data_IF_831770612317
#
_entry.id   IF_831770612317
#
_cell.length_a   1.000
_cell.length_b   1.000
_cell.length_c   1.000
_cell.angle_alpha   90.00
_cell.angle_beta   90.00
_cell.angle_gamma   90.00
#
_symmetry.space_group_name_H-M   'P 1'
#
loop_
_entity.id
_entity.type
_entity.pdbx_description
1 polymer ?
#
# COMPACT_ATOMS: atom_id res chain seq x y z
N UNK A 1 -9.89 -4.85 16.38
CA UNK A 1 -9.87 -3.31 16.59
C UNK A 1 -10.54 -2.32 16.33
N UNK A 2 -10.71 -1.40 17.56
CA UNK A 2 -12.09 -0.47 17.27
C UNK A 2 -11.43 0.66 16.21
N UNK A 3 -11.30 0.78 14.99
CA UNK A 3 -10.80 1.61 13.99
C UNK A 3 -10.82 2.83 14.13
N UNK A 4 -12.64 3.12 14.66
CA UNK A 4 -13.09 4.46 15.56
C UNK A 4 -12.32 4.83 17.12
N UNK A 5 -11.73 4.05 17.63
CA UNK A 5 -11.28 4.47 18.40
C UNK A 5 -9.81 5.81 18.58
N UNK A 6 -9.90 6.93 19.44
CA UNK A 6 -9.19 8.02 19.72
C UNK A 6 -7.68 7.30 19.62
N UNK A 7 -7.79 6.31 20.47
CA UNK A 7 -6.31 5.75 20.79
C UNK A 7 -5.50 5.33 19.97
N UNK A 8 -6.22 4.83 18.96
CA UNK A 8 -5.80 4.07 17.68
C UNK A 8 -5.47 5.02 16.93
N UNK A 9 -6.24 6.00 16.76
CA UNK A 9 -5.78 7.35 16.18
C UNK A 9 -4.89 8.10 16.15
N UNK A 10 -4.64 8.25 17.76
CA UNK A 10 -2.70 8.65 18.13
C UNK A 10 -2.30 7.96 17.94
N UNK A 11 -2.22 6.35 18.18
CA UNK A 11 -0.87 5.36 17.77
C UNK A 11 -0.33 5.72 16.46
N UNK A 12 -1.59 5.45 15.59
CA UNK A 12 -1.01 6.10 13.63
C UNK A 12 -0.55 7.42 13.59
N UNK A 13 -1.21 8.19 14.24
CA UNK A 13 -0.67 9.42 13.54
C UNK A 13 0.98 10.02 14.24
N UNK A 14 1.41 8.81 15.83
CA UNK A 14 2.44 8.76 16.17
C UNK A 14 3.57 7.64 15.33
N UNK A 15 2.67 7.24 14.37
CA UNK A 15 3.77 6.08 13.87
C UNK A 15 5.18 6.96 12.90
N UNK A 16 6.30 6.13 13.69
CA UNK A 16 7.43 6.63 12.87
C UNK A 16 8.00 5.07 11.91
N UNK A 17 7.84 5.36 10.72
CA UNK A 17 8.33 4.56 10.16
C UNK A 17 9.53 4.64 9.31
N UNK A 18 10.67 4.31 9.17
CA UNK A 18 11.99 4.00 8.16
C UNK A 18 11.78 3.57 6.82
N UNK A 19 11.88 3.72 5.65
CA UNK A 19 12.25 3.31 4.74
C UNK A 19 13.89 3.32 4.23
N UNK A 20 14.21 2.20 3.78
CA UNK A 20 15.66 1.89 3.30
C UNK A 20 15.63 0.75 2.64
N UNK A 21 16.07 1.47 1.05
CA UNK A 21 16.81 0.13 0.44
C UNK A 21 15.42 -0.96 0.08
N UNK A 22 14.71 -0.26 -0.09
CA UNK A 22 13.41 -1.24 -0.20
C UNK A 22 12.33 -1.96 1.06
N UNK A 23 13.19 -1.69 2.34
CA UNK A 23 12.18 -2.38 3.49
C UNK A 23 11.82 -1.23 4.37
N UNK A 24 11.16 -1.64 4.82
CA UNK A 24 10.50 -0.72 5.71
C UNK A 24 10.25 -1.28 7.21
N UNK A 25 10.76 -0.48 8.20
CA UNK A 25 11.26 -0.78 9.86
C UNK A 25 10.44 0.12 10.51
N UNK A 26 10.16 -0.67 11.72
CA UNK A 26 9.04 0.04 12.71
C UNK A 26 9.37 -0.19 13.87
N UNK A 27 9.78 0.50 14.74
CA UNK A 27 10.37 0.32 15.74
C UNK A 27 11.53 0.09 16.06
N UNK A 28 12.34 0.39 14.96
CA UNK A 28 13.69 -0.48 14.91
C UNK A 28 13.91 -1.68 14.32
N UNK A 29 12.37 -3.02 14.26
CA UNK A 29 12.65 -3.99 13.69
C UNK A 29 11.88 -3.87 12.20
N UNK A 30 12.68 -5.10 11.23
CA UNK A 30 12.25 -4.72 9.93
C UNK A 30 11.17 -5.70 9.92
N UNK A 31 9.92 -4.92 8.96
CA UNK A 31 8.52 -5.51 9.19
C UNK A 31 8.27 -6.12 7.83
N UNK A 32 9.27 -6.37 6.82
CA UNK A 32 9.11 -6.27 5.51
C UNK A 32 8.23 -7.15 4.76
N UNK A 33 8.75 -8.25 5.49
CA UNK A 33 8.50 -9.69 4.68
C UNK A 33 6.82 -10.39 5.98
N UNK A 34 6.60 -9.32 6.84
CA UNK A 34 5.54 -9.84 7.61
C UNK A 34 4.32 -9.23 6.83
N UNK A 35 4.57 -7.98 5.75
CA UNK A 35 3.47 -7.16 5.05
C UNK A 35 2.71 -8.16 4.48
N UNK A 36 2.88 -9.21 3.68
CA UNK A 36 2.26 -10.10 2.54
C UNK A 36 2.10 -11.19 3.20
N UNK A 37 1.18 -11.29 4.41
CA UNK A 37 0.41 -12.46 4.76
C UNK A 37 -1.15 -12.13 4.16
N UNK A 38 -1.88 -13.65 4.23
CA UNK A 38 -2.68 -13.14 3.90
C UNK A 38 -3.95 -12.58 5.16
N UNK A 39 -3.10 -12.63 6.45
CA UNK A 39 -4.11 -11.98 7.54
C UNK A 39 -4.22 -10.68 7.12
N UNK A 40 -2.69 -9.72 6.41
CA UNK A 40 -3.00 -8.55 6.27
C UNK A 40 -3.62 -8.02 4.86
N UNK A 41 -3.39 -8.86 4.06
CA UNK A 41 -4.78 -8.53 2.84
C UNK A 41 -6.27 -8.99 3.16
N UNK A 42 -6.32 -9.67 4.36
CA UNK A 42 -8.11 -9.42 4.44
C UNK A 42 -8.23 -8.29 5.40
N UNK A 43 -7.10 -7.26 5.65
CA UNK A 43 -7.66 -6.49 6.89
C UNK A 43 -7.23 -4.68 6.01
N UNK A 44 -6.33 -5.28 5.30
CA UNK A 44 -5.79 -3.38 4.61
C UNK A 44 -6.83 -2.71 3.95
N UNK A 45 -7.83 -3.19 3.03
CA UNK A 45 -8.91 -2.69 2.55
C UNK A 45 -9.96 -2.07 3.57
N UNK A 46 -10.03 -1.89 4.94
CA UNK A 46 -10.59 -1.84 5.82
C UNK A 46 -10.31 -0.75 6.42
N UNK A 47 -8.73 -1.07 7.11
CA UNK A 47 -7.76 0.01 7.52
C UNK A 47 -7.48 1.39 6.50
N UNK A 48 -7.40 1.09 5.59
CA UNK A 48 -6.81 2.20 4.33
C UNK A 48 -8.01 2.99 4.08
N UNK A 49 -9.76 2.46 4.07
CA UNK A 49 -10.44 3.43 4.32
C UNK A 49 -10.56 4.66 5.26
N UNK A 50 -10.19 4.52 6.38
CA UNK A 50 -9.74 5.40 7.79
C UNK A 50 -9.27 6.66 7.21
N UNK A 51 -9.63 7.82 7.23
CA UNK A 51 -9.32 9.23 6.92
C UNK A 51 -7.80 9.44 7.54
N UNK A 52 -7.65 9.52 8.82
CA UNK A 52 -6.44 9.57 9.22
C UNK A 52 -5.19 8.67 9.37
N UNK A 53 -5.54 7.05 8.68
CA UNK A 53 -5.06 6.27 8.13
C UNK A 53 -4.11 7.03 6.74
N UNK A 54 -4.87 7.11 5.77
CA UNK A 54 -4.95 7.95 4.43
C UNK A 54 -3.99 9.17 4.81
N UNK A 55 -4.07 9.91 5.67
CA UNK A 55 -3.50 11.22 5.76
C UNK A 55 -2.48 11.00 6.25
N UNK A 56 -2.09 9.98 7.08
CA UNK A 56 -0.61 9.32 7.86
C UNK A 56 0.31 8.97 6.93
N UNK A 57 -0.42 7.83 5.96
CA UNK A 57 0.41 7.32 4.89
C UNK A 57 0.66 8.57 3.71
N UNK A 58 0.09 9.45 3.27
CA UNK A 58 0.24 10.16 2.66
C UNK A 58 1.33 11.59 2.99
N UNK A 59 1.46 11.48 4.29
CA UNK A 59 2.38 12.63 5.23
C UNK A 59 3.84 11.30 4.85
N UNK A 60 3.66 10.29 5.39
CA UNK A 60 4.84 9.62 5.44
C UNK A 60 5.40 9.22 3.69
N UNK A 61 4.51 9.46 2.26
CA UNK A 61 5.11 9.59 1.11
C UNK A 61 5.54 10.41 0.63
N UNK A 62 5.01 11.85 1.43
CA UNK A 62 5.50 12.99 0.46
C UNK A 62 7.13 13.49 1.33
N UNK A 63 6.97 12.97 2.82
CA UNK A 63 8.50 12.67 3.54
C UNK A 63 9.55 12.07 2.76
N UNK A 64 9.54 11.06 2.53
CA UNK A 64 10.02 9.99 1.19
C UNK A 64 10.11 10.85 0.03
N UNK A 65 9.06 11.53 -0.22
CA UNK A 65 9.48 11.82 -1.74
C UNK A 65 10.22 13.21 -2.13
N UNK A 66 10.20 13.89 -1.09
CA UNK A 66 10.90 14.93 -1.20
C UNK A 66 12.36 15.33 0.05
N UNK A 67 12.68 14.14 -0.11
CA UNK A 67 13.72 13.04 0.77
C UNK A 67 14.90 13.85 -0.31
N UNK A 68 16.48 14.01 0.40
CA UNK A 68 17.63 13.55 -0.67
C UNK A 68 17.73 12.81 -1.44
N UNK A 69 18.03 13.27 -2.82
CA UNK A 69 18.29 12.39 -4.43
C UNK A 69 17.73 12.90 -5.09
N UNK A 70 18.47 12.08 -6.21
CA UNK A 70 18.80 12.64 -7.77
C UNK A 70 17.09 12.63 -8.43
N UNK A 71 16.00 11.64 -7.39
CA UNK A 71 14.73 11.42 -7.76
C UNK A 71 13.94 9.87 -7.43
N UNK A 72 13.23 9.35 -7.49
CA UNK A 72 12.44 8.93 -6.92
C UNK A 72 11.35 7.91 -8.45
N UNK A 73 11.22 6.69 -7.96
CA UNK A 73 10.42 6.05 -8.66
C UNK A 73 9.00 5.25 -7.44
N UNK A 74 7.60 6.08 -7.42
CA UNK A 74 6.88 5.39 -6.56
C UNK A 74 5.48 5.13 -7.34
N UNK A 75 5.31 3.72 -7.11
CA UNK A 75 4.19 3.23 -7.10
C UNK A 75 3.09 3.24 -6.09
N UNK A 76 2.15 2.89 -6.93
CA UNK A 76 0.56 2.77 -6.40
C UNK A 76 -0.48 3.20 -6.75
N UNK A 77 -1.93 3.06 -6.20
CA UNK A 77 -3.38 3.47 -6.91
C UNK A 77 -3.23 4.97 -7.52
N UNK A 78 -3.10 6.11 -6.94
CA UNK A 78 -3.37 7.17 -7.00
C UNK A 78 -2.23 7.97 -6.44
N UNK A 79 -0.89 7.85 -6.91
CA UNK A 79 0.49 8.63 -7.49
C UNK A 79 0.04 9.67 -7.83
N UNK A 80 -0.56 9.20 -9.15
CA UNK A 80 -0.11 10.44 -10.15
C UNK A 80 -1.85 11.71 -10.22
N UNK A 81 -2.59 10.99 -9.38
CA UNK A 81 -3.59 11.66 -9.50
C UNK A 81 -4.07 12.80 -7.95
N UNK A 82 -3.43 12.00 -7.11
CA UNK A 82 -3.98 12.69 -5.28
C UNK A 82 -2.30 12.47 -5.23
N UNK A 83 -1.98 12.22 -4.78
CA UNK A 83 -0.21 11.95 -4.14
C UNK A 83 0.64 13.14 -4.51
N UNK A 84 1.30 12.53 -5.87
CA UNK A 84 2.25 13.96 -6.95
C UNK A 84 0.76 14.41 -7.96
N UNK A 85 0.22 14.98 -8.10
CA UNK A 85 -0.69 15.66 -8.93
C UNK A 85 0.00 16.69 -9.91
N UNK A 86 1.33 16.46 -9.48
CA UNK A 86 2.47 17.55 -10.49
C UNK A 86 3.41 16.48 -11.00
N UNK A 87 3.75 15.84 -11.00
CA UNK A 87 4.71 14.54 -11.08
C UNK A 87 5.24 15.02 -12.56
N UNK A 88 6.72 14.96 -12.82
CA UNK A 88 6.85 15.33 -14.15
C UNK A 88 6.60 14.42 -15.10
N UNK A 89 6.05 12.98 -14.64
CA UNK A 89 6.11 11.43 -15.42
C UNK A 89 4.94 10.97 -14.50
N UNK A 90 4.58 10.58 -15.73
CA UNK A 90 2.98 9.75 -14.60
C UNK A 90 2.64 8.37 -15.94
N UNK A 91 3.08 6.93 -15.04
CA UNK A 91 2.54 5.79 -15.63
C UNK A 91 1.72 5.14 -15.32
N UNK A 92 0.35 4.68 -15.80
CA UNK A 92 -0.78 3.53 -15.82
C UNK A 92 -0.45 2.66 -16.13
N UNK A 93 -0.70 1.53 -15.80
CA UNK A 93 -0.48 0.33 -15.97
C UNK A 93 -1.29 -0.54 -15.91
N UNK A 94 -2.22 -1.21 -17.09
CA UNK A 94 -3.71 -1.94 -16.74
C UNK A 94 -3.03 -3.24 -17.43
N UNK A 95 -4.15 -4.46 -17.43
CA UNK A 95 -3.99 -5.61 -18.06
C UNK A 95 -5.44 -6.06 -17.43
N UNK A 96 -5.50 -7.44 -18.23
CA UNK A 96 -6.81 -8.07 -17.99
C UNK A 96 -6.87 -8.68 -16.79
N UNK A 97 -8.21 -9.26 -16.37
CA UNK A 97 -8.19 -9.77 -14.81
C UNK A 97 -7.60 -10.99 -14.94
N UNK A 98 -7.65 -11.49 -15.74
CA UNK A 98 -7.01 -12.94 -16.27
C UNK A 98 -5.80 -12.87 -16.36
N UNK A 99 -5.10 -12.03 -16.95
CA UNK A 99 -3.70 -11.66 -16.83
C UNK A 99 -3.17 -11.47 -15.23
N UNK A 100 -3.64 -10.71 -14.70
CA UNK A 100 -3.69 -10.42 -13.01
C UNK A 100 -4.04 -11.17 -12.55
N UNK A 101 -5.00 -12.44 -12.57
CA UNK A 101 -5.05 -13.74 -11.79
C UNK A 101 -4.17 -14.78 -12.04
N UNK A 102 -3.12 -14.33 -13.41
CA UNK A 102 -2.43 -15.38 -13.55
C UNK A 102 -1.14 -14.95 -12.90
N UNK A 103 -0.96 -14.33 -12.56
CA UNK A 103 0.69 -13.12 -12.21
C UNK A 103 0.15 -13.89 -11.15
N UNK A 104 -1.10 -13.17 -10.30
CA UNK A 104 -0.65 -13.61 -8.82
C UNK A 104 -0.42 -15.37 -8.45
N UNK A 105 -1.35 -15.74 -8.92
CA UNK A 105 -1.34 -17.24 -8.97
C UNK A 105 0.36 -17.72 -8.90
N UNK A 106 1.00 -17.24 -9.79
CA UNK A 106 1.92 -17.25 -9.72
C UNK A 106 3.04 -16.95 -8.66
N UNK A 107 2.81 -15.72 -7.77
CA UNK A 107 3.16 -15.51 -6.66
C UNK A 107 2.86 -15.73 -5.43
N UNK A 108 1.77 -16.35 -5.28
CA UNK A 108 1.11 -17.09 -4.09
C UNK A 108 0.99 -18.40 -3.77
N UNK A 109 0.82 -19.20 -5.25
CA UNK A 109 0.55 -20.86 -5.10
C UNK A 109 -0.82 -20.77 -5.32
N UNK A 110 -1.84 -19.93 -4.89
CA UNK A 110 -3.20 -19.80 -4.85
C UNK A 110 -4.51 -20.20 -5.95
N UNK A 111 -5.18 -21.25 -5.78
CA UNK A 111 -6.22 -21.55 -6.71
C UNK A 111 -6.72 -20.12 -7.71
N UNK A 112 -6.53 -20.06 -9.28
CA UNK A 112 -6.42 -19.47 -10.48
C UNK A 112 -8.32 -18.72 -9.84
N UNK A 113 -9.31 -19.51 -9.64
CA UNK A 113 -10.83 -19.18 -9.68
C UNK A 113 -10.68 -18.75 -8.44
N UNK A 114 -10.41 -18.94 -7.35
CA UNK A 114 -10.47 -17.75 -5.83
C UNK A 114 -9.70 -16.35 -6.07
N UNK A 115 -8.41 -16.62 -6.83
CA UNK A 115 -7.90 -15.55 -6.89
C UNK A 115 -8.83 -14.47 -8.20
N UNK A 116 -9.01 -14.83 -9.23
CA UNK A 116 -9.99 -14.12 -10.41
C UNK A 116 -11.02 -13.70 -9.68
N UNK A 117 -12.19 -14.33 -8.73
CA UNK A 117 -13.17 -14.02 -8.44
C UNK A 117 -12.95 -12.31 -6.94
N UNK A 118 -11.50 -12.81 -6.49
CA UNK A 118 -11.11 -11.63 -5.70
C UNK A 118 -10.84 -10.75 -6.49
N UNK A 119 -10.41 -10.43 -7.61
CA UNK A 119 -10.22 -9.60 -8.34
C UNK A 119 -10.96 -8.75 -8.94
N UNK A 120 -12.02 -9.78 -9.34
CA UNK A 120 -13.10 -9.08 -10.24
C UNK A 120 -14.03 -8.37 -8.97
N UNK A 121 -14.22 -9.03 -7.47
CA UNK A 121 -14.86 -8.10 -6.26
C UNK A 121 -14.52 -7.19 -5.96
N UNK A 122 -13.31 -6.11 -6.15
CA UNK A 122 -12.04 -5.67 -6.15
C UNK A 122 -11.80 -4.43 -7.49
N UNK A 123 -12.61 -4.64 -8.20
CA UNK A 123 -12.46 -3.93 -9.36
C UNK A 123 -13.96 -3.57 -9.46
N UNK A 124 -15.21 -3.67 -9.19
CA UNK A 124 -16.65 -4.16 -9.34
C UNK A 124 -16.80 -3.26 -8.17
#
# INVERSE_FOLDING_TARGET
VDLQSPAVARKINGLRLEFEKGRLKYEGADITDHLHTPQVDRHVGMVAKELYVREKVHRIQHEIIDGPGEGIVVDGRDIGTVVMPDAFMKVFITAADTTRAGRRVRQSGAEYDEVLRGIRERDF
#
